data_IF_002709491596
#
_entry.id   IF_002709491596
#
_cell.length_a   1.000
_cell.length_b   1.000
_cell.length_c   1.000
_cell.angle_alpha   90.00
_cell.angle_beta   90.00
_cell.angle_gamma   90.00
#
_symmetry.space_group_name_H-M   'P 1'
#
loop_
_entity.id
_entity.type
_entity.pdbx_description
1 polymer ?
#
# COMPACT_ATOMS: atom_id res chain seq x y z
N UNK A 1 21.09 2.62 16.36
CA UNK A 1 20.40 2.75 14.92
C UNK A 1 19.22 3.22 15.20
N UNK A 2 18.76 4.75 15.22
CA UNK A 2 17.74 4.94 15.40
C UNK A 2 16.49 4.55 14.05
N UNK A 3 15.81 4.06 14.07
CA UNK A 3 14.63 3.54 13.83
C UNK A 3 14.13 4.37 13.20
N UNK A 4 14.01 4.87 11.47
CA UNK A 4 13.51 6.06 10.98
C UNK A 4 12.02 5.44 10.55
N UNK A 5 11.14 5.53 11.52
CA UNK A 5 9.37 4.95 11.50
C UNK A 5 8.81 6.28 10.27
N UNK A 6 8.46 5.25 9.53
CA UNK A 6 7.47 6.31 7.95
C UNK A 6 6.06 6.05 9.11
N UNK A 7 5.46 7.29 9.28
CA UNK A 7 4.11 7.45 8.84
C UNK A 7 3.06 6.87 7.81
N UNK A 8 2.30 6.13 7.96
CA UNK A 8 1.39 5.67 6.98
C UNK A 8 -0.03 5.89 7.13
N UNK A 9 -0.57 6.86 6.86
CA UNK A 9 -1.96 7.21 7.16
C UNK A 9 -2.71 6.92 5.84
N UNK A 10 -4.22 5.77 6.02
CA UNK A 10 -4.44 5.44 5.25
C UNK A 10 -6.30 5.74 5.19
N UNK A 11 -6.81 6.18 4.14
CA UNK A 11 -8.25 6.55 4.32
C UNK A 11 -9.03 6.24 3.62
N UNK A 12 -9.94 6.09 3.01
CA UNK A 12 -10.89 5.20 2.11
C UNK A 12 -10.44 4.75 0.72
N UNK A 13 -10.15 6.23 0.18
CA UNK A 13 -9.49 6.49 -1.29
C UNK A 13 -7.90 6.58 -1.36
N UNK A 14 -7.22 7.28 -0.22
CA UNK A 14 -6.10 8.32 -0.02
C UNK A 14 -4.91 6.45 0.97
N UNK A 15 -3.72 7.28 0.38
CA UNK A 15 -2.42 6.50 1.43
C UNK A 15 -1.58 7.98 1.34
N UNK A 16 -1.15 7.90 2.36
CA UNK A 16 -0.37 9.21 2.88
C UNK A 16 1.28 8.37 3.47
N UNK A 17 2.09 8.59 2.80
CA UNK A 17 3.67 8.14 3.12
C UNK A 17 4.70 9.45 3.66
N UNK A 18 4.48 9.67 4.88
CA UNK A 18 5.54 10.79 5.43
C UNK A 18 6.52 10.29 6.57
N UNK A 19 7.54 11.07 6.64
CA UNK A 19 8.66 11.51 7.73
C UNK A 19 7.95 11.85 8.62
N UNK A 20 7.03 13.11 8.62
CA UNK A 20 7.02 13.51 9.71
C UNK A 20 5.41 13.59 9.68
N UNK A 21 5.03 14.39 11.24
CA UNK A 21 3.78 14.54 11.44
C UNK A 21 3.55 15.88 11.53
N UNK A 22 2.86 16.53 11.17
CA UNK A 22 1.34 16.36 10.10
C UNK A 22 2.60 16.37 8.95
N UNK A 23 1.39 15.66 7.96
CA UNK A 23 2.29 15.50 6.52
C UNK A 23 2.34 17.05 6.04
N UNK A 24 3.14 17.56 5.35
CA UNK A 24 3.20 19.03 5.00
C UNK A 24 4.42 19.13 3.44
N UNK A 25 3.46 19.56 2.77
CA UNK A 25 3.78 20.02 1.33
C UNK A 25 4.11 21.17 1.19
N UNK A 26 5.85 21.78 1.30
CA UNK A 26 5.93 23.30 1.02
C UNK A 26 6.72 23.08 -0.76
N UNK A 27 7.08 22.12 -1.20
CA UNK A 27 7.09 21.84 -2.78
C UNK A 27 6.33 20.66 -3.23
N UNK A 28 5.43 20.37 -4.25
CA UNK A 28 5.11 19.14 -4.74
C UNK A 28 5.06 19.21 -6.29
N UNK A 29 5.13 18.02 -6.39
CA UNK A 29 4.18 17.68 -8.04
C UNK A 29 3.74 16.58 -8.39
N UNK A 30 2.77 16.53 -8.79
CA UNK A 30 1.83 15.53 -9.14
C UNK A 30 2.05 14.93 -10.91
N UNK A 31 1.81 13.65 -10.56
CA UNK A 31 1.62 12.53 -12.24
C UNK A 31 0.27 11.61 -11.87
N UNK A 32 0.04 10.99 -12.81
CA UNK A 32 -1.02 9.65 -12.63
C UNK A 32 -0.66 8.30 -13.10
N UNK A 33 -0.87 7.27 -12.74
CA UNK A 33 -0.22 5.80 -12.74
C UNK A 33 -1.26 5.24 -13.14
N UNK A 34 -1.82 4.34 -13.74
CA UNK A 34 -2.25 3.59 -14.59
C UNK A 34 -3.07 2.27 -13.87
N UNK A 35 -2.16 1.93 -12.87
CA UNK A 35 -2.57 0.82 -11.83
C UNK A 35 -1.34 0.84 -10.80
N UNK A 36 -1.35 -0.21 -9.52
CA UNK A 36 -0.11 -0.45 -8.55
C UNK A 36 -0.72 -0.92 -7.02
N UNK A 37 -0.10 -1.45 -6.25
CA UNK A 37 -0.45 -1.09 -5.17
C UNK A 37 0.66 0.01 -4.59
N UNK A 38 -0.70 0.82 -3.70
CA UNK A 38 -0.11 2.07 -3.52
C UNK A 38 0.64 2.26 -1.93
N UNK A 39 0.68 1.29 -1.37
CA UNK A 39 1.98 1.62 -0.26
C UNK A 39 3.37 1.27 -0.78
N UNK A 40 3.24 0.08 -1.80
CA UNK A 40 4.77 -0.27 -2.61
C UNK A 40 5.27 1.10 -3.49
N UNK A 41 4.11 1.59 -4.38
CA UNK A 41 4.23 2.51 -4.86
C UNK A 41 4.66 4.09 -4.10
N UNK A 42 4.31 4.56 -3.13
CA UNK A 42 4.57 5.50 -2.24
C UNK A 42 6.30 4.84 -1.82
N UNK A 43 6.14 3.81 -1.32
CA UNK A 43 7.93 3.63 -0.88
C UNK A 43 9.17 3.99 -2.31
N UNK A 44 8.56 3.32 -3.23
CA UNK A 44 9.77 3.64 -4.33
C UNK A 44 10.01 4.63 -4.84
N UNK A 45 8.54 5.57 -4.78
CA UNK A 45 8.15 7.05 -5.12
C UNK A 45 9.04 7.95 -4.18
N UNK A 46 9.36 7.90 -2.75
CA UNK A 46 10.09 7.95 -1.61
C UNK A 46 11.45 7.78 -2.16
N UNK A 47 11.88 6.93 -2.03
CA UNK A 47 12.94 6.13 -2.00
C UNK A 47 13.90 6.96 -3.32
N UNK A 48 13.40 7.38 -4.85
CA UNK A 48 14.10 7.89 -5.37
C UNK A 48 14.17 9.56 -5.68
N UNK A 49 12.84 10.00 -4.82
CA UNK A 49 12.55 11.28 -4.12
C UNK A 49 14.04 11.65 -3.51
N UNK A 50 13.93 10.58 -2.49
CA UNK A 50 14.89 11.17 -1.45
C UNK A 50 16.53 11.18 -2.42
N UNK A 51 16.65 9.96 -2.94
CA UNK A 51 17.94 9.81 -3.80
C UNK A 51 18.35 11.07 -4.66
N UNK A 52 17.54 11.61 -5.01
CA UNK A 52 17.29 13.03 -6.02
C UNK A 52 17.44 14.59 -4.73
N UNK A 53 16.99 14.48 -3.79
CA UNK A 53 16.40 15.77 -3.27
C UNK A 53 16.89 15.84 -2.02
N UNK A 54 17.75 14.63 -1.53
CA UNK A 54 18.78 14.67 -0.38
C UNK A 54 19.57 15.73 -0.09
N UNK A 55 20.04 16.72 -1.15
CA UNK A 55 20.89 17.41 -1.15
C UNK A 55 20.04 19.30 -0.48
N UNK A 56 18.94 18.96 -0.60
CA UNK A 56 18.25 20.05 0.12
C UNK A 56 18.18 20.44 1.59
N UNK A 57 18.07 20.77 1.68
CA UNK A 57 18.68 21.38 3.39
C UNK A 57 17.24 20.95 4.20
N UNK A 58 17.28 20.07 4.99
CA UNK A 58 15.97 19.58 6.16
C UNK A 58 14.85 19.03 4.67
N UNK A 59 14.89 18.78 3.91
CA UNK A 59 14.32 17.98 3.12
C UNK A 59 13.28 17.05 3.83
N UNK A 60 12.23 16.56 3.81
CA UNK A 60 11.21 15.36 4.23
C UNK A 60 10.40 15.12 3.54
N UNK A 61 10.92 14.14 2.96
CA UNK A 61 9.82 13.76 1.91
C UNK A 61 8.26 12.67 2.24
N UNK A 62 7.06 13.69 1.76
CA UNK A 62 5.26 13.03 1.63
C UNK A 62 5.39 12.45 0.12
N UNK A 63 4.49 11.14 0.14
CA UNK A 63 4.02 10.75 -1.09
C UNK A 63 2.25 10.83 -0.67
N UNK A 64 1.72 11.21 -1.42
CA UNK A 64 0.14 10.76 -0.98
C UNK A 64 -0.39 10.33 -2.50
N UNK A 65 -0.87 9.14 -2.14
CA UNK A 65 -1.49 8.35 -3.54
C UNK A 65 -3.37 8.19 -3.14
N UNK A 66 -4.12 8.40 -4.24
CA UNK A 66 -5.14 8.94 -4.24
C UNK A 66 -5.91 7.93 -5.54
N UNK A 67 -6.66 7.05 -5.11
CA UNK A 67 -7.44 6.34 -6.12
C UNK A 67 -8.22 7.16 -6.76
N UNK A 68 -8.80 7.68 -8.34
CA UNK A 68 -9.09 8.36 -9.19
C UNK A 68 -10.88 7.94 -9.29
N UNK A 69 -11.54 7.35 -8.39
CA UNK A 69 -12.85 7.11 -8.19
C UNK A 69 -13.19 5.45 -8.14
N UNK A 70 -14.43 5.03 -8.08
CA UNK A 70 -14.33 3.33 -7.97
C UNK A 70 -14.85 2.74 -9.62
N UNK A 71 -13.84 1.92 -9.34
CA UNK A 71 -13.71 0.65 -10.44
C UNK A 71 -12.35 0.16 -10.78
N UNK A 72 -12.22 -1.04 -12.16
CA UNK A 72 -11.25 -1.50 -11.84
C UNK A 72 -10.61 -0.90 -12.94
N UNK A 73 -10.74 0.50 -13.50
CA UNK A 73 -9.62 1.13 -14.63
C UNK A 73 -9.71 2.32 -13.97
N UNK A 74 -9.16 2.92 -13.01
CA UNK A 74 -9.19 3.53 -12.24
C UNK A 74 -7.57 3.92 -12.32
N UNK A 75 -7.34 5.09 -12.76
CA UNK A 75 -6.03 5.71 -12.36
C UNK A 75 -5.80 6.18 -10.70
N UNK A 76 -4.07 5.91 -10.29
CA UNK A 76 -3.66 6.66 -8.82
C UNK A 76 -3.33 8.21 -9.45
N UNK A 77 -3.72 9.25 -8.88
CA UNK A 77 -3.41 10.21 -8.98
C UNK A 77 -2.06 10.43 -7.58
N UNK A 78 -1.29 10.61 -7.95
CA UNK A 78 0.08 10.51 -7.11
C UNK A 78 0.44 11.97 -6.64
N UNK A 79 0.98 12.57 -5.73
CA UNK A 79 1.02 14.33 -5.10
C UNK A 79 2.14 13.90 -4.29
N UNK A 80 3.69 13.78 -5.13
CA UNK A 80 5.03 13.33 -4.51
C UNK A 80 5.72 14.82 -3.99
N UNK A 81 6.32 15.07 -2.78
CA UNK A 81 7.25 16.45 -2.27
C UNK A 81 7.49 16.14 -0.95
N UNK A 82 7.12 17.51 -0.36
CA UNK A 82 7.70 17.61 0.86
C UNK A 82 7.95 18.62 1.84
N UNK A 83 8.42 18.48 3.08
CA UNK A 83 8.72 19.92 3.82
C UNK A 83 10.08 20.36 3.48
N UNK A 84 10.68 21.41 3.29
CA UNK A 84 12.00 21.87 2.94
C UNK A 84 12.28 22.64 4.17
N UNK A 85 13.45 22.95 4.70
CA UNK A 85 13.56 23.92 5.82
C UNK A 85 14.56 25.17 5.18
N UNK A 86 13.56 25.97 5.37
CA UNK A 86 14.12 27.24 4.62
C UNK A 86 13.11 27.45 3.06
N UNK A 87 14.24 28.65 2.23
CA UNK A 87 13.97 28.60 1.30
C UNK A 87 13.35 27.29 0.08
N UNK A 88 12.33 27.40 -0.30
CA UNK A 88 12.30 26.36 -1.31
C UNK A 88 12.96 26.75 -2.33
N UNK A 89 13.98 26.16 -3.15
CA UNK A 89 14.63 25.98 -4.52
C UNK A 89 13.61 26.50 -5.37
N UNK A 90 13.86 27.56 -6.75
CA UNK A 90 12.93 27.51 -7.46
C UNK A 90 13.11 26.24 -8.69
N UNK A 91 14.06 25.03 -8.60
CA UNK A 91 14.08 24.48 -9.55
C UNK A 91 13.55 22.99 -8.82
N UNK A 92 12.84 23.07 -7.62
CA UNK A 92 12.80 22.47 -6.25
C UNK A 92 11.46 21.08 -7.16
N UNK A 93 10.26 21.76 -7.76
CA UNK A 93 9.33 20.92 -8.16
C UNK A 93 9.58 20.71 -9.55
N UNK A 94 10.36 21.13 -10.26
CA UNK A 94 11.18 20.44 -11.83
C UNK A 94 11.91 19.66 -11.26
N UNK A 95 12.61 19.01 -10.57
CA UNK A 95 13.34 17.98 -10.02
C UNK A 95 12.67 16.98 -9.31
N UNK A 96 11.53 17.40 -8.30
CA UNK A 96 10.41 16.14 -8.31
C UNK A 96 9.81 15.49 -9.84
N UNK A 97 8.96 16.46 -10.59
CA UNK A 97 8.31 16.08 -11.48
C UNK A 97 9.71 15.53 -12.11
N UNK A 98 10.89 15.38 -12.48
CA UNK A 98 11.91 14.79 -13.48
C UNK A 98 11.85 12.91 -12.75
N UNK A 99 11.87 13.26 -11.71
CA UNK A 99 11.55 11.56 -10.90
C UNK A 99 10.07 10.68 -11.27
N UNK A 100 9.29 11.36 -11.34
CA UNK A 100 7.84 11.61 -11.50
C UNK A 100 7.79 11.32 -13.03
N UNK A 101 8.36 11.38 -13.56
CA UNK A 101 7.82 11.62 -15.43
C UNK A 101 8.99 10.51 -16.09
N UNK A 102 10.18 10.38 -15.18
CA UNK A 102 11.02 9.18 -15.86
C UNK A 102 10.78 8.31 -16.41
N UNK A 103 10.69 7.59 -17.76
CA UNK A 103 10.15 6.64 -17.63
C UNK A 103 10.83 5.37 -17.25
N UNK A 104 12.17 5.12 -17.17
CA UNK A 104 12.65 3.78 -16.19
C UNK A 104 12.46 3.60 -14.59
N UNK A 105 12.33 4.84 -13.87
CA UNK A 105 11.40 4.99 -12.29
C UNK A 105 9.83 4.69 -12.74
N UNK A 106 9.05 5.20 -14.19
CA UNK A 106 7.58 4.29 -13.95
C UNK A 106 7.96 2.73 -14.21
N UNK A 107 8.42 2.41 -15.03
CA UNK A 107 8.33 1.31 -15.22
C UNK A 107 8.90 0.33 -14.16
N UNK A 108 9.91 0.92 -13.46
CA UNK A 108 10.31 -0.19 -12.46
C UNK A 108 9.32 -0.09 -11.31
N UNK A 109 8.89 1.16 -11.18
CA UNK A 109 7.90 1.20 -9.85
C UNK A 109 6.35 0.53 -10.54
N UNK A 110 5.62 0.15 -11.45
CA UNK A 110 4.78 -0.72 -12.49
C UNK A 110 4.98 -1.75 -11.78
N UNK A 111 6.07 -2.13 -11.92
CA UNK A 111 6.87 -3.97 -11.89
C UNK A 111 6.69 -4.36 -10.66
N UNK A 112 7.26 -3.32 -9.87
CA UNK A 112 7.41 -3.42 -8.58
C UNK A 112 6.02 -3.74 -7.43
N UNK A 113 5.36 -2.83 -8.05
CA UNK A 113 3.70 -2.40 -7.68
C UNK A 113 2.63 -3.37 -7.71
N UNK A 114 3.12 -4.09 -9.08
CA UNK A 114 1.78 -5.37 -9.64
C UNK A 114 1.46 -6.38 -8.08
N UNK A 115 0.43 -6.48 -7.47
CA UNK A 115 0.09 -7.25 -6.41
C UNK A 115 0.45 -8.38 -7.10
N UNK A 116 1.06 -9.64 -6.44
CA UNK A 116 0.65 -10.67 -6.48
C UNK A 116 -0.39 -11.11 -6.05
N UNK A 117 -1.64 -11.47 -7.06
CA UNK A 117 -2.99 -11.66 -6.09
C UNK A 117 -2.41 -12.22 -5.27
N UNK A 118 -2.84 -12.50 -4.20
CA UNK A 118 -2.94 -12.82 -2.68
C UNK A 118 -4.22 -14.51 -3.36
N UNK A 119 -3.25 -15.60 -3.07
CA UNK A 119 -3.67 -16.48 -3.46
C UNK A 119 -5.23 -16.57 -2.31
N UNK A 120 -6.19 -16.15 -3.07
CA UNK A 120 -7.62 -16.68 -2.21
C UNK A 120 -7.33 -17.97 -1.88
N UNK A 121 -6.98 -17.18 -0.27
CA UNK A 121 -7.08 -18.54 1.05
C UNK A 121 -8.91 -18.37 0.51
N UNK A 122 -9.73 -19.19 -0.17
CA UNK A 122 -10.80 -20.09 -0.23
C UNK A 122 -10.86 -20.58 1.68
N UNK A 123 -11.23 -20.24 2.01
CA UNK A 123 -11.05 -21.14 3.36
C UNK A 123 -12.08 -20.41 4.33
N UNK A 124 -13.75 -20.62 3.91
CA UNK A 124 -14.57 -20.27 4.84
C UNK A 124 -15.16 -21.86 4.67
N UNK A 125 -15.07 -22.93 4.60
CA UNK A 125 -15.94 -24.07 5.16
C UNK A 125 -17.05 -23.48 6.06
N UNK A 126 -18.32 -24.20 5.41
CA UNK A 126 -19.06 -23.62 6.26
C UNK A 126 -19.00 -25.19 7.43
N UNK A 127 -18.66 -24.20 8.59
CA UNK A 127 -19.11 -24.99 9.87
C UNK A 127 -20.54 -25.38 10.26
N UNK A 128 -21.04 -26.53 9.57
CA UNK A 128 -22.36 -27.00 9.89
C UNK A 128 -22.05 -27.46 11.35
N UNK A 129 -22.09 -27.22 12.66
CA UNK A 129 -22.28 -27.57 13.89
C UNK A 129 -23.57 -29.31 13.37
N UNK A 130 -22.95 -30.16 14.10
CA UNK A 130 -23.69 -31.55 13.88
C UNK A 130 -23.16 -32.19 15.31
N UNK A 131 -23.20 -32.24 16.51
CA UNK A 131 -22.34 -33.27 17.64
C UNK A 131 -22.73 -35.18 17.59
N UNK A 132 -21.41 -35.75 17.18
CA UNK A 132 -21.81 -36.83 16.95
C UNK A 132 -22.96 -37.81 18.43
N UNK A 133 -23.84 -37.50 18.77
CA UNK A 133 -24.34 -38.42 19.78
C UNK A 133 -24.12 -39.98 19.66
N UNK A 134 -22.76 -39.88 20.52
CA UNK A 134 -22.75 -41.46 20.97
C UNK A 134 -23.85 -42.09 21.96
N UNK A 135 -24.64 -42.71 21.92
CA UNK A 135 -25.55 -43.33 22.79
C UNK A 135 -25.08 -45.07 22.73
N UNK A 136 -24.25 -45.57 23.47
CA UNK A 136 -24.16 -46.86 23.47
C UNK A 136 -25.63 -47.37 24.36
N UNK A 137 -26.15 -48.49 23.97
CA UNK A 137 -27.02 -49.55 24.70
C UNK A 137 -26.84 -50.30 24.28
N UNK A 138 -26.55 -51.84 25.04
CA UNK A 138 -26.86 -52.44 25.76
C UNK A 138 -26.93 -53.83 24.69
N UNK A 139 -26.55 -54.67 25.20
CA UNK A 139 -27.13 -56.31 25.22
C UNK A 139 -28.13 -56.98 25.85
N UNK A 140 -28.76 -58.06 24.64
CA UNK A 140 -29.28 -59.25 25.33
C UNK A 140 -30.08 -59.94 23.79
N UNK A 141 -29.82 -61.57 24.22
CA UNK A 141 -29.95 -62.17 23.27
C UNK A 141 -31.50 -63.01 23.41
N UNK A 142 -32.09 -63.53 22.28
CA UNK A 142 -31.83 -65.18 22.45
C UNK A 142 -32.14 -65.43 20.66
N UNK A 143 -31.25 -66.86 20.61
CA UNK A 143 -32.35 -67.91 20.92
C UNK A 143 -33.58 -68.15 20.17
N UNK A 144 -33.70 -68.93 18.92
CA UNK A 144 -34.61 -69.95 18.82
C UNK A 144 -34.96 -70.23 16.92
N UNK A 145 -34.08 -71.55 16.62
CA UNK A 145 -34.68 -71.99 15.84
C UNK A 145 -36.01 -72.14 14.71
N UNK A 146 -35.72 -72.49 13.46
CA UNK A 146 -36.75 -73.13 12.70
C UNK A 146 -36.18 -73.50 11.35
#
# INVERSE_FOLDING_TARGET
>A
MSSNRWHIIRTDSSLTLSRRLPAQFDVAAETVLTSGDPLRLAHQIRQDMWRKLQGMRGFSPVVEITATGPGSGQGLHIRAGGQVMGRVPSNAAGLIADVLENPANRGRWLRHAVRRRDKICLGTGSNTNNPPEIAAKFDKGNESVS
#
